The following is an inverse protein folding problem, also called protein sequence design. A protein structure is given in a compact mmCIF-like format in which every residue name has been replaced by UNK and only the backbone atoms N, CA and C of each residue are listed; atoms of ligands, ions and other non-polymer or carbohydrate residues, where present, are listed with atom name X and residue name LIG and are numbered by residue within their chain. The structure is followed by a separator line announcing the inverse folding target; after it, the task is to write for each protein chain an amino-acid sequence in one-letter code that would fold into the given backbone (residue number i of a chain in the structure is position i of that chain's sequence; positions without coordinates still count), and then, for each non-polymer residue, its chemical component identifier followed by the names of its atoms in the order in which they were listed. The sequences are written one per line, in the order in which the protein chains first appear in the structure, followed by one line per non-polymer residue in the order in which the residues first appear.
data_IF_381669145789
#
_entry.id   IF_381669145789
#
_cell.length_a   1.000
_cell.length_b   1.000
_cell.length_c   1.000
_cell.angle_alpha   90.00
_cell.angle_beta   90.00
_cell.angle_gamma   90.00
#
_symmetry.space_group_name_H-M   'P 1'
#
loop_
_entity.id
_entity.type
_entity.pdbx_description
1 polymer ?
#
# COMPACT_ATOMS: atom_id res chain seq x y z
N UNK A 1 11.41 31.92 12.38
CA UNK A 1 11.57 30.54 11.96
C UNK A 1 10.75 30.51 9.76
N UNK A 2 11.41 30.06 8.93
CA UNK A 2 10.92 30.14 7.46
C UNK A 2 9.23 29.59 7.93
N UNK A 3 8.25 29.93 7.11
CA UNK A 3 7.11 29.23 7.06
C UNK A 3 6.56 27.88 6.21
N UNK A 4 5.83 27.31 6.19
CA UNK A 4 5.22 25.62 5.24
C UNK A 4 5.25 26.35 4.01
N UNK A 5 4.83 27.25 3.60
CA UNK A 5 4.83 27.86 2.42
C UNK A 5 6.31 28.56 1.76
N UNK A 6 7.00 29.23 2.51
CA UNK A 6 8.15 29.70 2.10
C UNK A 6 9.24 28.05 2.07
N UNK A 7 9.01 27.45 2.70
CA UNK A 7 9.86 26.49 2.57
C UNK A 7 9.11 25.25 1.51
N UNK A 8 7.83 25.40 1.25
CA UNK A 8 7.32 24.82 -0.62
C UNK A 8 7.91 25.01 -1.18
N UNK A 9 8.20 26.97 -1.52
CA UNK A 9 8.61 27.58 -2.34
C UNK A 9 10.08 27.06 -2.75
N UNK A 10 11.00 27.16 -1.32
CA UNK A 10 12.17 26.78 -1.79
C UNK A 10 12.51 25.39 -2.09
N UNK A 11 11.81 24.43 -1.88
CA UNK A 11 11.47 22.85 -2.34
C UNK A 11 11.40 23.33 -3.89
N UNK A 12 10.59 23.79 -4.57
CA UNK A 12 10.08 23.75 -6.15
C UNK A 12 11.43 24.90 -6.58
N UNK A 13 12.14 25.78 -6.17
CA UNK A 13 13.23 25.98 -6.38
C UNK A 13 14.48 25.45 -6.55
N UNK A 14 14.73 24.66 -5.38
CA UNK A 14 16.02 23.66 -5.57
C UNK A 14 15.45 22.14 -6.34
N UNK A 15 14.17 21.82 -6.98
CA UNK A 15 14.07 20.73 -7.94
C UNK A 15 14.16 21.54 -9.17
N UNK A 16 14.06 22.98 -10.12
CA UNK A 16 14.20 23.36 -10.63
C UNK A 16 15.36 23.54 -10.92
N UNK A 17 16.51 23.87 -10.15
CA UNK A 17 18.14 24.01 -10.32
C UNK A 17 18.43 22.52 -10.26
N UNK A 18 17.76 21.36 -9.99
CA UNK A 18 18.43 20.40 -10.10
C UNK A 18 18.71 19.70 -8.43
N UNK A 19 18.73 20.37 -7.93
CA UNK A 19 19.00 20.16 -6.28
C UNK A 19 17.89 19.02 -5.91
N UNK A 20 17.68 17.96 -6.12
CA UNK A 20 17.01 17.31 -5.86
C UNK A 20 17.32 16.72 -4.26
N UNK A 21 18.13 16.65 -3.74
CA UNK A 21 18.48 16.05 -2.17
C UNK A 21 17.62 17.53 -1.46
N UNK A 22 18.49 18.73 -1.88
CA UNK A 22 17.66 20.36 -0.98
C UNK A 22 16.16 20.29 -1.26
N UNK A 23 15.29 19.73 -2.82
CA UNK A 23 13.76 19.60 -2.59
C UNK A 23 13.47 18.87 -1.66
N UNK A 24 13.63 17.78 -1.64
CA UNK A 24 13.31 16.38 -0.60
C UNK A 24 13.41 16.95 0.79
N UNK A 25 14.38 17.55 0.82
CA UNK A 25 14.61 18.10 2.57
C UNK A 25 13.55 19.05 2.28
N UNK A 26 13.03 20.41 1.63
CA UNK A 26 12.62 21.38 2.19
C UNK A 26 10.87 20.78 2.24
N UNK A 27 10.89 19.59 1.23
CA UNK A 27 9.52 19.22 1.62
C UNK A 27 9.00 18.55 2.66
N UNK A 28 9.85 17.91 3.26
CA UNK A 28 9.86 17.21 4.71
C UNK A 28 9.56 18.46 5.73
N UNK A 29 10.13 19.30 5.90
CA UNK A 29 10.46 20.50 6.58
C UNK A 29 9.47 21.22 6.50
N UNK A 30 8.63 21.43 5.08
CA UNK A 30 7.51 21.93 5.09
C UNK A 30 6.37 21.54 5.83
N UNK A 31 6.02 20.11 5.79
CA UNK A 31 4.85 19.00 6.00
C UNK A 31 5.23 19.09 7.62
N UNK A 32 6.52 19.20 8.05
CA UNK A 32 6.41 19.40 9.57
C UNK A 32 6.02 20.39 10.29
N UNK A 33 6.56 21.84 9.53
CA UNK A 33 6.28 23.11 9.83
C UNK A 33 4.49 22.90 9.90
N UNK A 34 4.14 23.12 9.12
CA UNK A 34 2.54 23.03 8.88
C UNK A 34 1.92 21.90 9.50
N UNK A 35 2.45 20.93 10.02
CA UNK A 35 1.58 20.17 11.06
C UNK A 35 1.99 20.35 12.64
N UNK A 36 3.21 21.23 12.23
CA UNK A 36 3.58 21.81 14.25
C UNK A 36 2.82 22.70 14.87
N UNK A 37 2.21 23.65 13.64
CA UNK A 37 2.37 25.11 14.01
C UNK A 37 1.20 26.26 13.57
N UNK A 38 1.00 25.39 12.22
CA UNK A 38 0.30 26.38 11.17
C UNK A 38 -1.30 25.56 10.76
N UNK A 39 -2.14 26.65 9.63
CA UNK A 39 -3.15 26.11 8.98
C UNK A 39 -3.42 24.86 8.19
N UNK A 40 -3.22 24.02 8.71
CA UNK A 40 -3.20 22.79 7.82
C UNK A 40 -4.36 22.53 6.81
N UNK A 41 -5.36 23.18 6.67
CA UNK A 41 -6.26 23.64 5.26
C UNK A 41 -6.32 24.68 4.81
N UNK A 42 -4.46 25.56 5.28
CA UNK A 42 -4.79 26.62 4.24
C UNK A 42 -4.45 26.57 2.52
N UNK A 43 -5.19 27.18 1.98
CA UNK A 43 -5.42 26.95 0.41
C UNK A 43 -4.06 27.47 -0.35
N UNK A 44 -3.17 27.11 -0.98
CA UNK A 44 -2.23 27.34 -1.68
C UNK A 44 -2.41 28.29 -2.68
N UNK A 45 -1.36 29.75 -2.30
CA UNK A 45 -1.51 31.02 -2.89
C UNK A 45 -1.09 30.64 -4.44
N UNK A 46 -1.98 29.89 -5.44
CA UNK A 46 -0.89 29.59 -6.64
C UNK A 46 -2.46 29.03 -7.26
N UNK A 47 -2.51 29.38 -8.33
CA UNK A 47 -3.34 28.59 -9.22
C UNK A 47 -2.75 27.33 -9.92
N UNK A 48 -3.71 25.80 -9.82
CA UNK A 48 -2.84 24.72 -9.81
C UNK A 48 -3.97 24.34 -11.00
N UNK A 49 -3.23 23.24 -11.34
CA UNK A 49 -4.46 22.04 -12.63
C UNK A 49 -5.16 21.55 -11.62
N UNK A 50 -6.88 21.42 -12.35
CA UNK A 50 -7.29 20.85 -11.25
C UNK A 50 -7.56 19.98 -10.54
N UNK A 51 -6.47 18.69 -10.83
CA UNK A 51 -5.96 16.98 -10.43
C UNK A 51 -5.18 17.61 -9.16
N UNK A 52 -4.63 18.76 -9.05
CA UNK A 52 -3.43 19.00 -8.05
C UNK A 52 -3.98 19.54 -6.77
N UNK A 53 -3.89 19.17 -5.49
CA UNK A 53 -4.46 19.36 -4.40
C UNK A 53 -4.34 20.96 -4.07
N UNK A 54 -5.23 21.44 -3.52
CA UNK A 54 -5.90 22.85 -3.30
C UNK A 54 -5.10 23.52 -2.13
N UNK A 55 -4.98 22.19 -1.73
CA UNK A 55 -4.61 22.85 0.43
C UNK A 55 -2.86 23.05 0.09
N UNK A 56 -2.21 23.86 0.58
CA UNK A 56 -0.94 23.89 0.46
C UNK A 56 -0.44 22.35 1.64
N UNK A 57 -0.52 21.79 2.82
CA UNK A 57 -0.33 20.37 2.95
C UNK A 57 -0.54 19.55 2.14
N UNK A 58 -1.89 19.26 1.32
CA UNK A 58 -1.83 18.22 -0.08
C UNK A 58 -0.77 18.58 -0.89
N UNK A 59 -0.51 19.23 -1.28
CA UNK A 59 -0.19 19.77 -2.51
C UNK A 59 1.75 19.06 -2.27
N UNK A 60 2.43 19.83 -0.91
CA UNK A 60 3.78 19.48 -0.43
C UNK A 60 3.30 18.04 -0.07
N UNK A 61 2.53 17.17 0.17
CA UNK A 61 2.50 15.85 0.36
C UNK A 61 2.91 15.13 -0.81
N UNK A 62 1.90 15.65 -1.81
CA UNK A 62 2.06 15.09 -3.72
C UNK A 62 3.08 15.16 -3.75
N UNK A 63 4.22 16.31 -3.84
CA UNK A 63 5.26 16.04 -4.63
C UNK A 63 6.34 15.28 -3.72
N UNK A 64 6.17 15.34 -1.89
CA UNK A 64 7.14 14.57 -0.89
C UNK A 64 6.92 13.08 -0.89
N UNK A 65 5.75 12.46 -1.14
CA UNK A 65 5.29 10.57 -1.75
C UNK A 65 5.75 10.98 -3.46
N UNK A 66 5.95 11.67 -4.25
CA UNK A 66 6.11 11.61 -5.63
C UNK A 66 7.50 11.40 -5.54
N UNK A 67 8.26 11.69 -5.07
CA UNK A 67 9.98 11.29 -4.97
C UNK A 67 10.28 10.33 -4.20
N UNK A 68 9.30 9.54 -3.44
CA UNK A 68 9.58 8.02 -3.43
C UNK A 68 9.08 7.17 -4.49
N UNK A 69 8.27 7.83 -4.98
CA UNK A 69 7.29 7.03 -6.32
C UNK A 69 8.38 6.52 -7.70
N UNK A 70 8.86 7.93 -7.47
CA UNK A 70 9.91 8.57 -9.08
C UNK A 70 11.22 7.38 -9.31
N UNK A 71 10.81 6.79 -10.12
CA UNK A 71 11.76 5.43 -10.44
C UNK A 71 13.32 6.41 -10.55
N UNK A 72 13.44 7.44 -10.96
CA UNK A 72 14.51 8.39 -11.83
C UNK A 72 15.00 8.69 -10.43
N UNK A 73 14.62 9.06 -9.43
CA UNK A 73 14.64 9.75 -8.03
C UNK A 73 15.28 9.01 -7.27
N UNK A 74 15.00 7.73 -7.03
CA UNK A 74 15.95 6.54 -6.47
C UNK A 74 15.69 6.64 -4.44
N UNK A 75 14.73 7.19 -3.77
CA UNK A 75 14.55 7.58 -2.77
C UNK A 75 14.08 6.43 -2.00
N UNK A 76 15.00 5.76 -0.90
CA UNK A 76 14.09 4.53 -0.30
C UNK A 76 14.32 4.84 1.01
N UNK A 77 14.23 3.57 2.17
CA UNK A 77 13.99 3.85 3.82
C UNK A 77 15.93 3.84 4.00
N UNK A 78 17.04 3.18 2.66
CA UNK A 78 18.01 3.05 3.27
C UNK A 78 19.05 4.53 3.23
N UNK A 79 18.60 4.74 1.84
CA UNK A 79 19.27 6.78 1.39
C UNK A 79 18.61 7.58 2.17
N UNK A 80 17.07 7.35 2.46
CA UNK A 80 16.52 8.53 3.29
C UNK A 80 15.38 8.10 4.67
N UNK A 81 16.02 7.82 5.73
CA UNK A 81 15.32 7.05 6.76
C UNK A 81 14.23 7.93 7.60
N UNK A 82 15.35 9.45 7.78
CA UNK A 82 14.17 10.47 8.36
C UNK A 82 12.87 10.70 7.50
N UNK A 83 13.19 10.97 6.13
CA UNK A 83 12.00 10.40 5.24
C UNK A 83 10.98 9.83 4.71
N UNK A 84 11.12 8.86 5.47
CA UNK A 84 10.70 7.44 5.08
C UNK A 84 10.16 7.35 6.83
N UNK A 85 10.72 7.51 7.89
CA UNK A 85 10.14 8.08 9.13
C UNK A 85 8.83 8.92 8.80
N UNK A 86 8.69 9.74 8.46
CA UNK A 86 7.64 10.78 7.84
C UNK A 86 6.47 9.76 7.23
N UNK A 87 6.58 9.08 6.17
CA UNK A 87 5.98 8.77 5.16
C UNK A 87 5.57 7.35 6.23
N UNK A 88 6.20 6.71 7.05
CA UNK A 88 5.77 5.48 7.58
C UNK A 88 4.89 6.31 8.92
N UNK A 89 4.92 7.10 9.56
CA UNK A 89 4.69 7.72 10.73
C UNK A 89 2.65 7.92 10.35
N UNK A 90 2.23 7.86 8.95
CA UNK A 90 1.13 8.49 8.11
C UNK A 90 0.50 6.88 7.89
N UNK A 91 1.25 5.32 7.59
CA UNK A 91 0.70 4.81 7.08
C UNK A 91 -0.79 4.35 7.99
N UNK A 92 -1.53 3.58 7.39
CA UNK A 92 -3.28 3.48 7.79
C UNK A 92 -3.11 3.16 8.89
N UNK A 93 -2.08 1.55 9.64
CA UNK A 93 -1.97 1.02 10.61
C UNK A 93 -1.48 2.00 12.00
N UNK A 94 -0.75 3.14 11.69
CA UNK A 94 -0.04 4.16 13.00
C UNK A 94 -1.10 4.41 13.58
N UNK A 95 -1.25 4.08 14.63
CA UNK A 95 -2.84 4.86 15.36
C UNK A 95 -1.77 5.68 16.18
N UNK A 96 -1.63 6.62 15.53
CA UNK A 96 -1.20 8.08 15.98
C UNK A 96 -1.55 9.03 15.77
N UNK A 97 -2.07 9.66 16.78
CA UNK A 97 -2.95 11.10 16.83
C UNK A 97 -2.61 12.08 15.63
N UNK A 98 -3.34 12.69 15.54
CA UNK A 98 -2.67 14.18 14.53
C UNK A 98 -4.25 15.39 14.66
N UNK A 99 -3.65 15.67 15.65
CA UNK A 99 -4.62 16.54 16.68
C UNK A 99 -5.26 18.16 15.64
N UNK A 100 -4.38 18.77 15.15
CA UNK A 100 -4.57 19.64 14.12
C UNK A 100 -5.73 19.07 12.85
N UNK A 101 -4.97 18.34 12.35
CA UNK A 101 -6.08 17.62 10.98
C UNK A 101 -7.25 17.07 11.59
N UNK A 102 -7.56 16.56 12.86
CA UNK A 102 -8.48 16.11 13.05
C UNK A 102 -9.92 17.32 14.19
N UNK A 103 -9.04 18.23 13.87
CA UNK A 103 -10.39 19.32 14.63
C UNK A 103 -11.28 19.51 13.43
N UNK A 104 -10.87 19.52 12.57
CA UNK A 104 -12.17 19.95 11.49
C UNK A 104 -12.02 18.49 10.36
N UNK A 105 -13.63 18.68 9.53
CA UNK A 105 -14.30 17.90 8.87
C UNK A 105 -12.84 18.03 7.84
N UNK A 106 -13.21 18.79 7.27
CA UNK A 106 -11.86 19.09 5.97
C UNK A 106 -10.24 18.87 6.12
N UNK A 107 -9.57 19.15 7.31
CA UNK A 107 -8.68 18.37 8.14
C UNK A 107 -8.50 16.82 7.79
N UNK A 108 -9.49 16.24 8.71
CA UNK A 108 -9.90 14.94 8.51
C UNK A 108 -9.93 13.76 7.12
N UNK A 109 -10.27 14.85 5.85
CA UNK A 109 -10.27 13.92 4.74
C UNK A 109 -8.68 14.25 4.08
N UNK A 110 -8.25 15.69 4.65
CA UNK A 110 -6.37 15.22 4.29
C UNK A 110 -6.00 14.55 4.87
N UNK A 111 -5.83 14.26 6.38
CA UNK A 111 -5.41 12.99 6.85
C UNK A 111 -6.14 11.64 6.56
N UNK A 112 -7.00 11.45 6.09
CA UNK A 112 -7.27 10.23 5.13
C UNK A 112 -6.58 9.93 4.21
N UNK A 113 -6.95 10.83 3.58
CA UNK A 113 -6.07 10.99 2.08
C UNK A 113 -4.15 10.74 2.25
N UNK A 114 -3.34 11.38 3.20
CA UNK A 114 -2.56 10.94 3.32
C UNK A 114 -1.97 10.04 3.68
N UNK A 115 -2.58 9.17 4.98
CA UNK A 115 -2.96 7.84 5.78
C UNK A 115 -2.91 6.69 4.21
N UNK A 116 -3.89 7.43 3.24
CA UNK A 116 -3.98 6.37 2.14
C UNK A 116 -2.61 6.17 1.21
N UNK A 117 -2.80 7.38 0.51
CA UNK A 117 -1.30 7.33 -0.09
C UNK A 117 0.26 7.28 0.21
N UNK A 118 0.59 7.17 1.66
CA UNK A 118 1.24 7.05 2.27
C UNK A 118 1.24 5.28 2.06
N UNK A 119 0.38 4.71 2.22
CA UNK A 119 0.10 2.95 2.66
C UNK A 119 0.55 2.93 0.85
N UNK A 120 0.26 3.50 -0.11
CA UNK A 120 0.48 3.02 -1.87
C UNK A 120 1.91 3.29 -1.50
N UNK A 121 2.07 4.27 -1.57
CA UNK A 121 3.61 4.51 -1.44
C UNK A 121 4.69 3.25 -0.55
N UNK A 122 3.92 3.18 0.45
CA UNK A 122 4.90 2.09 1.32
C UNK A 122 4.96 0.75 0.51
N UNK A 123 3.77 0.40 0.01
CA UNK A 123 3.36 -0.53 -1.12
C UNK A 123 4.17 -0.78 -2.29
N UNK A 124 4.51 0.65 -2.67
CA UNK A 124 5.71 0.80 -4.32
C UNK A 124 6.66 0.49 -3.39
N UNK A 125 7.38 0.82 -2.69
CA UNK A 125 8.69 0.66 -2.18
C UNK A 125 9.30 -0.43 -1.55
N UNK A 126 7.95 -1.51 -1.39
CA UNK A 126 7.98 -2.92 -0.63
C UNK A 126 7.91 -3.69 -1.80
N UNK A 127 7.03 -3.29 -3.19
CA UNK A 127 7.02 -3.93 -4.72
C UNK A 127 8.36 -4.24 -5.10
N UNK A 128 9.45 -2.42 -5.27
CA UNK A 128 10.44 -2.40 -5.64
C UNK A 128 12.25 -3.07 -5.09
N UNK A 129 11.71 -3.15 -4.00
CA UNK A 129 12.31 -4.36 -3.13
C UNK A 129 11.83 -6.10 -3.41
N UNK A 130 11.03 -6.43 -4.43
CA UNK A 130 10.44 -7.45 -4.68
C UNK A 130 9.94 -8.29 -3.15
N UNK A 131 9.43 -7.33 -2.24
CA UNK A 131 8.94 -8.05 -1.01
C UNK A 131 7.23 -7.84 -1.11
N UNK A 132 6.59 -8.76 -2.54
CA UNK A 132 5.21 -9.00 -2.61
C UNK A 132 4.08 -9.13 -1.84
N UNK A 133 4.99 -10.10 -0.73
CA UNK A 133 4.07 -10.09 0.40
C UNK A 133 3.66 -9.09 1.60
N UNK A 134 4.49 -7.99 1.25
CA UNK A 134 4.44 -6.47 1.92
C UNK A 134 3.83 -5.42 1.30
N UNK A 135 3.98 -5.85 0.08
CA UNK A 135 3.48 -4.51 -1.07
C UNK A 135 1.59 -5.02 -1.12
N UNK A 136 1.49 -6.02 -1.53
CA UNK A 136 -0.09 -6.45 -1.50
C UNK A 136 -0.50 -6.10 -0.02
N UNK A 137 -0.24 -5.98 1.20
CA UNK A 137 -0.28 -5.52 2.94
C UNK A 137 -0.81 -4.32 2.66
N UNK A 138 0.25 -3.71 1.97
CA UNK A 138 0.31 -2.24 2.04
C UNK A 138 -0.56 -1.54 1.34
N UNK A 139 -0.79 -2.05 0.26
CA UNK A 139 -2.18 -1.63 -0.65
C UNK A 139 -3.01 -2.43 -0.22
N UNK A 140 -3.59 -3.35 0.48
CA UNK A 140 -4.85 -3.45 0.92
C UNK A 140 -5.48 -2.90 2.27
N UNK A 141 -4.15 -2.38 3.22
CA UNK A 141 -4.59 -1.65 4.57
C UNK A 141 -4.97 -0.26 3.98
N UNK A 142 -4.22 0.25 2.66
CA UNK A 142 -4.72 1.43 2.32
C UNK A 142 -6.01 1.43 1.70
N UNK A 143 -6.47 0.57 0.82
CA UNK A 143 -7.46 0.20 0.19
C UNK A 143 -8.97 0.02 1.02
N UNK A 144 -8.59 -0.73 2.24
CA UNK A 144 -9.56 -0.98 3.15
C UNK A 144 -9.70 0.35 3.98
N UNK A 145 -8.62 1.39 3.97
CA UNK A 145 -9.16 2.62 4.72
C UNK A 145 -10.01 3.69 3.67
N UNK A 146 -9.08 3.73 2.31
CA UNK A 146 -9.93 4.32 1.20
C UNK A 146 -12.09 4.18 1.68
N UNK A 147 -11.96 2.80 1.62
CA UNK A 147 -13.66 2.20 1.33
C UNK A 147 -13.91 2.77 3.05
N UNK A 148 -13.56 3.23 3.88
CA UNK A 148 -14.30 3.88 5.07
C UNK A 148 -14.48 5.04 4.62
N UNK A 149 -13.98 5.67 3.67
CA UNK A 149 -14.19 7.07 3.23
C UNK A 149 -14.91 7.34 2.04
N UNK A 150 -16.19 7.37 2.21
CA UNK A 150 -16.92 7.74 0.70
C UNK A 150 -16.36 8.93 -0.35
N UNK A 151 -16.18 10.15 0.55
CA UNK A 151 -15.43 11.13 -0.04
C UNK A 151 -14.12 11.20 -1.69
N UNK A 152 -13.49 9.59 -1.32
CA UNK A 152 -12.51 9.49 -2.08
C UNK A 152 -13.07 7.60 -3.09
N UNK A 153 -14.28 7.80 -2.96
CA UNK A 153 -14.67 6.57 -3.14
C UNK A 153 -15.64 6.99 -4.79
N UNK A 154 -16.50 7.71 -4.25
CA UNK A 154 -17.67 8.14 -4.99
C UNK A 154 -17.67 10.07 -5.15
N UNK A 155 -16.78 9.86 -6.24
CA UNK A 155 -16.65 11.75 -7.01
C UNK A 155 -17.75 12.11 -7.85
N UNK A 156 -18.58 13.08 -7.70
CA UNK A 156 -18.96 13.72 -8.11
C UNK A 156 -18.54 14.20 -9.09
N UNK A 157 -18.95 14.56 -10.54
CA UNK A 157 -18.48 15.15 -11.81
C UNK A 157 -18.14 16.28 -11.51
N UNK A 158 -16.70 16.74 -12.74
CA UNK A 158 -15.93 17.82 -12.03
C UNK A 158 -15.20 17.49 -10.63
N UNK A 159 -15.47 16.78 -9.55
CA UNK A 159 -13.98 17.06 -8.58
C UNK A 159 -12.79 17.27 -8.92
N UNK A 160 -12.51 18.25 -8.16
CA UNK A 160 -10.37 18.69 -8.18
C UNK A 160 -10.15 18.42 -7.50
N UNK A 161 -8.63 19.04 -6.91
CA UNK A 161 -7.86 18.85 -6.01
C UNK A 161 -7.87 17.69 -5.49
N UNK A 162 -8.23 17.48 -4.15
CA UNK A 162 -7.50 16.40 -3.13
C UNK A 162 -8.36 14.84 -3.15
N UNK A 163 -9.60 15.48 -3.49
CA UNK A 163 -10.11 14.11 -3.99
C UNK A 163 -9.84 13.09 -4.87
N UNK A 164 -9.75 13.97 -6.00
CA UNK A 164 -9.29 13.95 -7.32
C UNK A 164 -7.97 12.91 -7.49
N UNK A 165 -7.23 13.73 -7.01
CA UNK A 165 -5.75 13.12 -6.90
C UNK A 165 -5.82 11.68 -5.64
N UNK A 166 -6.43 11.51 -4.64
CA UNK A 166 -6.79 10.78 -3.82
C UNK A 166 -7.27 9.25 -4.78
N UNK A 167 -8.14 9.55 -5.35
CA UNK A 167 -8.90 8.55 -6.10
C UNK A 167 -8.26 8.02 -6.94
N UNK A 168 -7.30 8.89 -8.42
CA UNK A 168 -6.37 8.24 -9.33
C UNK A 168 -5.89 7.05 -8.62
N UNK A 169 -4.90 7.88 -7.50
CA UNK A 169 -4.14 6.69 -6.74
C UNK A 169 -4.76 5.54 -6.18
N UNK A 170 -6.02 5.23 -6.04
CA UNK A 170 -6.71 4.15 -5.28
C UNK A 170 -7.54 3.37 -6.59
N UNK A 171 -7.45 3.64 -7.91
CA UNK A 171 -7.45 3.25 -9.48
C UNK A 171 -6.48 2.74 -9.47
N UNK A 172 -5.27 3.03 -9.42
CA UNK A 172 -3.78 2.60 -10.00
C UNK A 172 -3.19 1.49 -9.00
N UNK A 173 -3.29 1.83 -7.85
CA UNK A 173 -3.36 1.09 -6.77
C UNK A 173 -3.98 -0.52 -6.90
N UNK A 174 -5.21 -0.43 -7.26
CA UNK A 174 -6.38 -1.94 -7.18
C UNK A 174 -5.98 -2.16 -8.52
N UNK A 175 -5.05 -1.81 -9.68
CA UNK A 175 -4.82 -2.69 -10.54
C UNK A 175 -3.65 -3.47 -10.01
N UNK A 176 -2.49 -2.21 -9.46
CA UNK A 176 -1.19 -2.98 -9.25
C UNK A 176 -1.31 -4.23 -8.08
N UNK A 177 -2.45 -4.27 -7.35
CA UNK A 177 -2.96 -5.31 -5.95
C UNK A 177 -3.72 -6.44 -6.92
N UNK A 178 -4.28 -5.95 -8.21
CA UNK A 178 -5.09 -7.15 -8.88
C UNK A 178 -3.97 -8.03 -10.20
N UNK A 179 -2.83 -7.24 -10.04
CA UNK A 179 -1.97 -8.45 -10.93
C UNK A 179 -0.79 -8.55 -9.73
N UNK A 180 -0.81 -8.53 -8.51
CA UNK A 180 -0.40 -9.40 -7.81
C UNK A 180 -1.02 -10.53 -7.30
N UNK A 181 -2.44 -10.26 -6.94
CA UNK A 181 -3.51 -11.53 -6.73
C UNK A 181 -3.36 -12.21 -8.44
N UNK A 182 -3.52 -11.92 -9.27
CA UNK A 182 -3.64 -13.05 -10.73
C UNK A 182 -2.24 -13.52 -10.76
N UNK A 183 -1.32 -12.90 -10.51
CA UNK A 183 0.08 -13.59 -10.73
C UNK A 183 -0.03 -14.65 -10.01
N UNK A 184 -0.17 -14.33 -8.34
CA UNK A 184 0.05 -15.26 -7.14
C UNK A 184 -1.45 -17.14 -7.84
N UNK A 185 -2.07 -16.39 -8.38
CA UNK A 185 -2.91 -17.68 -8.87
C UNK A 185 -2.21 -18.15 -10.06
N UNK A 186 -2.02 -17.57 -11.08
CA UNK A 186 -0.80 -18.35 -12.04
C UNK A 186 -0.13 -19.07 -12.07
N UNK A 187 0.32 -18.77 -10.46
CA UNK A 187 2.10 -19.37 -10.28
C UNK A 187 0.95 -20.62 -9.71
N UNK A 188 0.57 -20.11 -8.81
CA UNK A 188 -0.23 -21.23 -7.61
C UNK A 188 -0.36 -22.84 -9.03
N UNK A 189 -1.56 -22.39 -10.03
CA UNK A 189 -2.03 -23.22 -10.93
C UNK A 189 -1.18 -24.09 -11.65
N UNK A 190 0.32 -23.37 -12.21
CA UNK A 190 1.59 -23.70 -12.46
C UNK A 190 2.14 -24.97 -11.12
N UNK A 191 1.74 -24.81 -10.56
CA UNK A 191 2.51 -25.46 -9.17
C UNK A 191 1.70 -26.51 -9.14
N UNK A 192 0.53 -26.69 -9.21
CA UNK A 192 -0.70 -27.74 -9.08
C UNK A 192 -0.66 -28.53 -10.33
N UNK A 193 -0.26 -28.19 -11.25
CA UNK A 193 0.04 -28.72 -12.34
C UNK A 193 1.36 -29.96 -12.57
N UNK A 194 2.08 -29.53 -11.86
CA UNK A 194 3.69 -29.98 -11.79
C UNK A 194 4.25 -31.13 -10.52
N UNK A 195 3.87 -30.13 -9.35
CA UNK A 195 3.99 -30.95 -8.35
C UNK A 195 2.66 -32.01 -7.56
N UNK A 196 3.29 -33.31 -7.35
CA UNK A 196 1.70 -34.16 -7.20
C UNK A 196 1.93 -33.84 -5.76
N UNK A 197 2.96 -33.16 -4.85
CA UNK A 197 2.23 -33.29 -3.57
C UNK A 197 1.42 -32.52 -2.86
N UNK A 198 0.90 -32.23 -3.45
CA UNK A 198 -0.64 -31.31 -2.71
C UNK A 198 -0.46 -30.07 -2.02
N UNK A 199 0.43 -29.52 -1.77
CA UNK A 199 1.03 -28.73 -0.96
C UNK A 199 0.54 -26.94 -1.91
N UNK A 200 -0.83 -26.62 -0.81
CA UNK A 200 -0.46 -25.37 -1.69
C UNK A 200 -0.08 -24.15 -1.01
N UNK A 201 0.80 -23.38 -1.51
CA UNK A 201 1.89 -22.22 -0.88
C UNK A 201 1.07 -21.28 -0.03
N UNK A 202 1.64 -20.76 1.06
CA UNK A 202 0.85 -20.16 1.51
C UNK A 202 1.70 -18.56 1.32
N UNK A 203 0.98 -17.46 2.21
CA UNK A 203 1.66 -16.00 1.96
C UNK A 203 3.16 -16.06 2.36
N UNK A 204 3.99 -15.51 1.81
CA UNK A 204 5.66 -14.97 2.17
C UNK A 204 6.10 -17.01 2.07
N UNK A 205 5.40 -17.71 1.11
CA UNK A 205 6.05 -19.09 1.08
C UNK A 205 7.08 -18.89 -0.31
N UNK A 206 8.15 -18.99 -0.57
CA UNK A 206 9.17 -18.83 -1.32
C UNK A 206 9.17 -20.48 -2.19
N UNK A 207 8.56 -20.94 -3.38
CA UNK A 207 8.84 -21.96 -3.75
C UNK A 207 9.40 -21.75 -5.24
N UNK A 208 10.05 -22.74 -5.66
CA UNK A 208 10.55 -22.96 -7.02
C UNK A 208 9.82 -23.16 -8.02
N UNK A 209 9.81 -22.38 -9.26
CA UNK A 209 8.98 -22.77 -10.22
C UNK A 209 9.79 -23.97 -11.48
N UNK A 210 8.42 -24.72 -12.06
CA UNK A 210 8.96 -25.75 -12.96
C UNK A 210 9.46 -25.06 -13.56
N UNK A 211 9.20 -23.90 -14.75
CA UNK A 211 10.25 -23.29 -15.60
C UNK A 211 10.58 -21.74 -14.89
N UNK A 212 11.58 -21.29 -15.23
CA UNK A 212 11.99 -20.26 -14.99
C UNK A 212 11.20 -19.00 -15.64
N UNK A 213 10.71 -17.95 -15.01
CA UNK A 213 9.49 -16.90 -15.78
C UNK A 213 10.10 -15.44 -16.12
N UNK A 214 10.56 -15.00 -17.05
CA UNK A 214 10.88 -13.93 -17.05
C UNK A 214 10.35 -12.73 -17.02
N UNK A 215 10.80 -11.97 -16.04
CA UNK A 215 10.47 -10.51 -15.40
C UNK A 215 11.11 -9.60 -15.35
N UNK A 216 10.14 -8.57 -16.80
CA UNK A 216 11.20 -6.94 -17.00
C UNK A 216 10.60 -5.81 -15.89
N UNK A 217 11.77 -5.58 -15.42
CA UNK A 217 11.35 -4.15 -14.48
C UNK A 217 11.00 -3.21 -15.36
N UNK A 218 10.68 -2.00 -14.22
CA UNK A 218 10.51 -0.90 -14.56
C UNK A 218 11.44 0.31 -15.74
N UNK A 219 12.78 -0.50 -15.42
CA UNK A 219 14.09 0.23 -16.28
C UNK A 219 13.91 -0.97 -17.68
N UNK A 220 13.50 -1.80 -17.53
CA UNK A 220 13.21 -2.74 -19.17
C UNK A 220 14.50 -3.68 -18.89
N UNK A 221 14.81 -3.74 -17.84
CA UNK A 221 15.72 -5.22 -17.43
C UNK A 221 15.07 -6.06 -17.52
N UNK A 222 15.78 -7.10 -18.66
CA UNK A 222 14.30 -8.59 -17.92
C UNK A 222 15.89 -9.65 -16.80
N UNK A 223 14.90 -10.14 -16.03
CA UNK A 223 15.34 -10.46 -15.29
C UNK A 223 14.35 -12.36 -15.10
N UNK A 224 15.44 -13.61 -15.09
CA UNK A 224 14.77 -14.46 -14.87
C UNK A 224 14.74 -15.00 -13.41
N UNK A 225 12.99 -15.18 -13.16
CA UNK A 225 12.86 -15.83 -12.07
C UNK A 225 12.83 -17.15 -11.88
N UNK A 226 13.52 -18.23 -11.21
CA UNK A 226 13.35 -19.43 -11.29
C UNK A 226 12.39 -19.63 -9.74
N UNK A 227 12.00 -18.66 -9.16
CA UNK A 227 11.61 -19.08 -7.52
C UNK A 227 10.92 -17.96 -7.68
N UNK A 228 9.44 -18.48 -6.34
CA UNK A 228 8.42 -17.34 -6.77
C UNK A 228 8.04 -17.31 -4.60
N UNK A 229 7.95 -15.92 -4.46
CA UNK A 229 7.36 -15.88 -3.10
C UNK A 229 5.75 -14.99 -2.91
N UNK A 230 4.84 -16.28 -3.05
CA UNK A 230 3.17 -15.89 -2.94
C UNK A 230 3.44 -14.52 -1.66
N UNK A 231 2.56 -14.21 -2.45
CA UNK A 231 1.48 -12.57 -1.70
C UNK A 231 0.32 -12.78 -0.69
N UNK A 232 -0.52 -13.64 -1.09
CA UNK A 232 -1.43 -14.04 -0.34
C UNK A 232 -1.48 -15.53 0.37
N UNK A 233 -2.71 -15.68 0.91
CA UNK A 233 -2.90 -17.14 1.08
C UNK A 233 -4.10 -17.70 0.16
N UNK A 234 -4.36 -18.91 0.35
CA UNK A 234 -5.71 -19.87 -0.89
C UNK A 234 -6.46 -20.35 0.24
N UNK A 235 -7.46 -19.93 -0.26
CA UNK A 235 -8.74 -20.97 0.43
C UNK A 235 -8.85 -22.50 0.05
N UNK A 236 -8.75 -23.11 1.16
CA UNK A 236 -8.40 -24.51 0.83
C UNK A 236 -9.79 -25.38 0.58
N UNK A 237 -10.75 -24.45 0.11
CA UNK A 237 -11.89 -25.48 -0.56
C UNK A 237 -11.94 -24.96 -2.11
N UNK A 238 -11.33 -24.15 -2.54
CA UNK A 238 -11.88 -23.70 -3.92
C UNK A 238 -10.20 -23.18 -4.57
N UNK A 239 -9.34 -22.76 -3.99
CA UNK A 239 -8.18 -21.93 -4.53
C UNK A 239 -8.08 -20.72 -4.70
N UNK A 240 -8.80 -19.98 -4.63
CA UNK A 240 -8.94 -18.59 -4.85
C UNK A 240 -7.92 -18.18 -3.79
N UNK A 241 -7.10 -16.96 -3.84
CA UNK A 241 -6.32 -16.63 -3.36
C UNK A 241 -6.25 -14.97 -3.09
N UNK A 242 -6.03 -14.85 -1.63
CA UNK A 242 -6.57 -13.35 -1.34
C UNK A 242 -5.67 -13.40 0.09
N UNK A 243 -5.71 -11.75 0.73
CA UNK A 243 -5.28 -11.42 1.55
C UNK A 243 -6.07 -11.19 3.17
N UNK A 244 -7.37 -11.34 2.33
CA UNK A 244 -8.62 -11.12 3.31
C UNK A 244 -9.71 -12.65 3.72
N UNK A 245 -8.71 -13.22 3.43
CA UNK A 245 -8.87 -14.58 4.20
C UNK A 245 -9.76 -15.22 5.45
N UNK A 246 -11.52 -15.77 5.40
CA UNK A 246 -11.43 -16.25 7.02
C UNK A 246 -10.27 -17.60 7.58
N UNK A 247 -9.84 -17.34 8.48
CA UNK A 247 -9.25 -18.36 9.26
C UNK A 247 -10.21 -19.39 10.09
N UNK A 248 -9.92 -21.07 10.07
CA UNK A 248 -10.47 -21.77 10.63
C UNK A 248 -10.07 -21.31 12.67
N UNK A 249 -11.42 -21.40 12.83
CA UNK A 249 -11.48 -20.95 14.21
C UNK A 249 -10.62 -21.88 15.14
N UNK A 250 -10.60 -22.80 15.34
CA UNK A 250 -9.75 -24.32 15.86
C UNK A 250 -7.94 -23.81 15.96
N UNK A 251 -7.97 -24.58 14.39
CA UNK A 251 -6.34 -24.86 14.23
C UNK A 251 -5.70 -23.21 13.89
N UNK A 252 -6.84 -22.02 13.49
CA UNK A 252 -5.92 -21.10 12.90
C UNK A 252 -4.73 -20.81 11.40
N UNK A 253 -4.32 -21.91 11.45
CA UNK A 253 -3.50 -22.76 10.12
C UNK A 253 -3.88 -22.28 8.43
N UNK A 254 -5.48 -22.83 8.38
CA UNK A 254 -6.49 -23.42 7.30
C UNK A 254 -7.35 -21.95 6.71
N UNK A 255 -7.19 -21.58 5.86
CA UNK A 255 -7.90 -20.46 5.47
C UNK A 255 -8.80 -20.35 4.38
N UNK A 256 -10.14 -19.81 4.24
CA UNK A 256 -11.29 -20.14 3.60
C UNK A 256 -11.95 -18.27 2.92
N UNK A 257 -12.35 -18.69 1.61
CA UNK A 257 -13.16 -17.10 1.66
C UNK A 257 -14.15 -16.94 2.51
N UNK A 258 -15.27 -17.96 2.87
CA UNK A 258 -16.05 -17.67 3.63
C UNK A 258 -16.66 -18.45 4.53
N UNK A 259 -17.84 -18.92 5.17
CA UNK A 259 -18.26 -19.90 5.65
C UNK A 259 -18.55 -21.16 5.05
N UNK A 260 -19.00 -20.88 3.58
CA UNK A 260 -19.63 -22.11 2.99
C UNK A 260 -18.37 -22.75 2.29
N UNK A 261 -17.19 -22.11 1.77
CA UNK A 261 -15.56 -22.93 1.78
C UNK A 261 -15.50 -23.67 3.17
N UNK A 262 -15.65 -23.09 4.44
CA UNK A 262 -15.33 -24.05 5.13
C UNK A 262 -16.31 -24.99 5.74
N UNK A 263 -17.62 -25.16 5.02
CA UNK A 263 -18.40 -26.10 5.66
C UNK A 263 -18.18 -27.17 4.45
N UNK A 264 -18.04 -26.74 3.08
CA UNK A 264 -17.42 -27.68 2.16
C UNK A 264 -16.41 -28.56 2.36
N UNK A 265 -15.32 -27.46 3.08
CA UNK A 265 -14.04 -28.62 2.61
C UNK A 265 -13.89 -29.29 4.54
N UNK A 266 -15.08 -28.91 5.50
CA UNK A 266 -15.13 -29.41 6.63
C UNK A 266 -15.06 -31.03 7.01
N UNK A 267 -15.44 -31.75 5.82
CA UNK A 267 -15.87 -33.41 5.66
C UNK A 267 -14.06 -33.68 5.57
N UNK A 268 -13.04 -33.17 5.15
CA UNK A 268 -11.98 -33.69 5.19
C UNK A 268 -10.99 -32.59 5.73
N UNK A 269 -11.40 -31.75 6.26
CA UNK A 269 -10.36 -30.85 6.93
C UNK A 269 -10.55 -30.82 8.24
N UNK A 270 -11.72 -31.75 8.85
CA UNK A 270 -12.00 -32.30 10.34
C UNK A 270 -10.98 -33.55 10.99
N UNK A 271 -10.16 -33.61 9.75
CA UNK A 271 -9.38 -34.99 9.77
C UNK A 271 -7.59 -34.85 10.04
N UNK A 272 -7.28 -33.80 9.59
CA UNK A 272 -6.16 -33.15 10.04
C UNK A 272 -6.39 -31.70 11.06
N UNK A 273 -7.65 -31.29 11.14
CA UNK A 273 -7.16 -30.54 12.09
C UNK A 273 -7.24 -30.31 13.57
N UNK A 274 -5.73 -29.34 13.56
CA UNK A 274 -4.85 -29.84 14.95
C UNK A 274 -5.69 -29.28 16.12
N UNK A 275 -6.32 -28.15 15.68
CA UNK A 275 -7.18 -27.35 16.48
C UNK A 275 -8.33 -28.70 18.00
N UNK A 276 -8.29 -29.74 17.10
CA UNK A 276 -8.78 -30.61 18.15
C UNK A 276 -8.07 -31.67 19.07
N UNK A 277 -6.99 -31.42 18.50
CA UNK A 277 -6.10 -32.40 19.59
C UNK A 277 -5.73 -31.65 21.00
N UNK A 278 -6.10 -30.49 21.27
CA UNK A 278 -5.17 -29.39 22.45
C UNK A 278 -6.66 -29.43 23.47
N UNK A 279 -7.87 -30.28 23.40
CA UNK A 279 -8.73 -30.14 24.51
C UNK A 279 -9.20 -31.46 24.82
N UNK A 280 -8.12 -32.02 25.53
CA UNK A 280 -8.43 -33.23 26.24
C UNK A 280 -9.03 -32.33 27.63
N UNK A 281 -10.13 -32.70 27.71
CA UNK A 281 -11.06 -32.41 28.98
C UNK A 281 -10.24 -32.82 30.38
N UNK A 282 -9.97 -31.86 31.24
CA UNK A 282 -9.68 -31.88 32.50
C UNK A 282 -10.84 -30.98 33.23
#
# INVERSE_FOLDING_TARGET
MSSGLLLFQAAEQSYAKGDINGAFDHYQKSIKKILKDENVIAKLPAIVPPDFPQELLGGVWRNFVGFFRDPEMNFTEESHPEAYKLLNSFRPSAQKPHPRLERSTRGKILLKGMQITAGFTLGLLAWDKRDRATAAKRYREALDLAETHPPFMNLPPGTIGWESYVHKDILETKENLGRILQNDMLHADLLAQSDGSGKTPGRRDVVDLPLPQMSIDKTGAATLESSVAFATNACSSCGKRDLKLLRCGLCKTTFYCNAECQKADWPVHKKVCAGKIGKASS
#
